data_IF_175763225268
#
_entry.id   IF_175763225268
#
_cell.length_a   1.000
_cell.length_b   1.000
_cell.length_c   1.000
_cell.angle_alpha   90.00
_cell.angle_beta   90.00
_cell.angle_gamma   90.00
#
_symmetry.space_group_name_H-M   'P 1'
#
loop_
_entity.id
_entity.type
_entity.pdbx_description
1 polymer ?
#
# COMPACT_ATOMS: atom_id res chain seq x y z
N UNK A 1 18.25 -4.62 8.10
CA UNK A 1 17.55 -5.54 7.52
C UNK A 1 18.47 -6.10 7.03
N UNK A 2 18.23 -7.66 7.49
CA UNK A 2 19.56 -8.39 6.87
C UNK A 2 18.60 -9.24 5.90
N UNK A 3 18.98 -8.95 4.35
CA UNK A 3 18.71 -10.10 3.91
C UNK A 3 19.44 -11.04 3.59
N UNK A 4 19.01 -12.14 3.19
CA UNK A 4 19.82 -13.60 2.47
C UNK A 4 20.42 -13.08 0.89
N UNK A 5 21.35 -13.46 0.94
CA UNK A 5 22.30 -13.14 -0.62
C UNK A 5 21.42 -13.44 -2.20
N UNK A 6 20.53 -14.26 -2.06
CA UNK A 6 19.75 -14.39 -2.73
C UNK A 6 18.73 -13.41 -3.27
N UNK A 7 17.82 -13.07 -1.85
CA UNK A 7 17.25 -11.91 -1.73
C UNK A 7 17.61 -11.03 -2.35
N UNK A 8 18.74 -10.05 -2.11
CA UNK A 8 19.64 -9.15 -2.17
C UNK A 8 19.73 -9.12 -3.63
N UNK A 9 20.11 -10.23 -4.18
CA UNK A 9 20.82 -10.23 -5.53
C UNK A 9 19.13 -10.26 -6.77
N UNK A 10 18.63 -10.75 -5.87
CA UNK A 10 17.06 -10.54 -6.64
C UNK A 10 16.06 -9.03 -6.93
N UNK A 11 16.57 -8.60 -5.56
CA UNK A 11 15.96 -6.96 -5.34
C UNK A 11 16.79 -6.17 -6.47
N UNK A 12 18.20 -5.85 -5.70
CA UNK A 12 18.44 -5.19 -7.12
C UNK A 12 18.72 -5.77 -8.60
N UNK A 13 18.36 -6.29 -9.30
CA UNK A 13 17.84 -7.31 -10.47
C UNK A 13 16.51 -6.81 -10.69
N UNK A 14 15.35 -6.72 -9.74
CA UNK A 14 14.52 -5.89 -9.68
C UNK A 14 14.25 -4.36 -9.71
N UNK A 15 14.93 -4.02 -9.42
CA UNK A 15 15.04 -2.51 -9.00
C UNK A 15 15.95 -1.83 -10.03
N UNK A 16 16.89 -2.53 -11.07
CA UNK A 16 17.75 -2.14 -11.56
C UNK A 16 17.77 -0.66 -12.48
N UNK A 17 16.74 -0.66 -12.87
CA UNK A 17 16.51 1.14 -13.46
C UNK A 17 15.85 1.54 -12.47
N UNK A 18 15.39 1.58 -11.52
CA UNK A 18 15.43 2.29 -10.14
C UNK A 18 16.63 3.40 -9.43
N UNK A 19 16.32 4.96 -9.45
CA UNK A 19 16.86 5.24 -8.78
C UNK A 19 16.77 6.36 -7.67
N UNK A 20 17.25 6.66 -6.68
CA UNK A 20 17.52 7.15 -5.41
C UNK A 20 17.18 8.76 -6.48
N UNK A 21 16.59 9.58 -5.78
CA UNK A 21 16.88 10.98 -6.23
C UNK A 21 16.23 11.70 -4.94
N UNK A 22 16.98 13.37 -5.38
CA UNK A 22 16.53 14.37 -3.89
C UNK A 22 14.92 14.63 -4.33
N UNK A 23 14.28 15.05 -2.96
CA UNK A 23 13.20 15.55 -2.87
C UNK A 23 13.37 16.52 -3.53
N UNK A 24 13.94 17.43 -4.28
CA UNK A 24 14.40 19.12 -5.38
C UNK A 24 13.92 18.56 -6.26
N UNK A 25 13.81 17.04 -7.12
CA UNK A 25 13.22 16.65 -8.26
C UNK A 25 11.60 17.22 -8.79
N UNK A 26 11.26 17.15 -7.21
CA UNK A 26 9.93 17.15 -7.89
C UNK A 26 9.39 17.95 -8.83
N UNK A 27 10.08 19.65 -8.65
CA UNK A 27 9.76 20.44 -10.05
C UNK A 27 9.86 19.82 -11.14
N UNK A 28 10.65 18.81 -11.41
CA UNK A 28 9.79 18.38 -13.14
C UNK A 28 9.18 17.35 -13.30
N UNK A 29 8.33 17.10 -12.15
CA UNK A 29 6.99 16.41 -12.66
C UNK A 29 5.87 17.26 -12.66
N UNK A 30 5.03 16.74 -14.01
CA UNK A 30 4.17 17.72 -14.54
C UNK A 30 2.81 17.02 -14.51
N UNK A 31 1.48 18.02 -13.60
CA UNK A 31 0.45 17.38 -13.36
C UNK A 31 -0.21 16.83 -14.19
N UNK A 32 -0.72 17.26 -15.49
CA UNK A 32 -0.84 16.94 -16.70
C UNK A 32 -0.78 15.30 -17.02
N UNK A 33 0.62 14.76 -16.68
CA UNK A 33 0.81 13.36 -16.62
C UNK A 33 0.21 12.03 -15.97
N UNK A 34 -0.60 12.68 -14.82
CA UNK A 34 -1.02 12.06 -13.75
C UNK A 34 -1.96 11.37 -14.21
N UNK A 35 -1.68 9.95 -13.82
CA UNK A 35 -2.71 8.44 -14.23
C UNK A 35 -3.21 8.14 -12.64
N UNK A 36 -4.29 7.70 -12.89
CA UNK A 36 -5.10 6.81 -11.46
C UNK A 36 -4.45 5.58 -11.60
N UNK A 37 -4.22 5.01 -10.44
CA UNK A 37 -3.60 3.47 -10.65
C UNK A 37 -4.53 2.79 -10.07
N UNK A 38 -5.02 1.38 -10.56
CA UNK A 38 -6.42 0.76 -10.35
C UNK A 38 -5.38 0.23 -8.66
N UNK A 39 -7.11 0.19 -8.02
CA UNK A 39 -6.84 -0.45 -6.72
C UNK A 39 -6.40 -1.89 -7.01
N UNK A 40 -7.46 -2.79 -7.86
CA UNK A 40 -7.19 -4.11 -8.59
C UNK A 40 -5.42 -4.55 -8.63
N UNK A 41 -4.75 -3.25 -9.29
CA UNK A 41 -3.44 -3.85 -8.81
C UNK A 41 -2.23 -3.53 -8.20
N UNK A 42 -2.96 -2.99 -7.25
CA UNK A 42 -2.03 -2.56 -5.41
C UNK A 42 -3.42 -2.45 -4.52
N UNK A 43 -3.74 -3.76 -4.18
CA UNK A 43 -4.85 -3.45 -3.46
C UNK A 43 -5.04 -3.51 -1.85
N UNK A 44 -2.99 -3.68 -1.30
CA UNK A 44 -2.86 -2.78 -0.40
C UNK A 44 -1.49 -1.86 -0.73
N UNK A 45 -1.80 -0.36 -0.54
CA UNK A 45 -0.65 0.70 -0.78
C UNK A 45 0.07 0.50 0.20
N UNK A 46 0.38 -0.12 1.38
CA UNK A 46 1.29 0.22 2.60
C UNK A 46 2.28 -0.96 1.69
N UNK A 47 2.09 -1.73 0.86
CA UNK A 47 3.08 -2.59 0.07
C UNK A 47 3.83 -1.88 -0.59
N UNK A 48 3.02 -0.88 -1.70
CA UNK A 48 3.88 -0.11 -1.99
C UNK A 48 4.86 0.42 -1.77
N UNK A 49 4.37 1.29 -0.57
CA UNK A 49 5.34 2.36 0.14
C UNK A 49 6.26 1.73 1.06
N UNK A 50 5.99 0.78 1.80
CA UNK A 50 7.16 -0.04 2.26
C UNK A 50 8.20 -0.79 0.84
N UNK A 51 7.83 -1.15 0.21
CA UNK A 51 8.74 -1.29 -0.92
C UNK A 51 9.55 -0.50 -1.34
N UNK A 52 8.65 0.84 -2.09
CA UNK A 52 9.49 2.23 -2.70
C UNK A 52 10.37 2.87 -1.52
N UNK A 53 9.64 2.77 -0.21
CA UNK A 53 10.70 3.58 1.27
C UNK A 53 11.69 2.71 2.01
N UNK A 54 10.78 1.77 2.29
CA UNK A 54 12.04 0.82 2.91
C UNK A 54 12.76 -0.23 2.41
N UNK A 55 12.43 -0.36 1.63
CA UNK A 55 13.10 -1.39 0.44
C UNK A 55 14.45 -0.78 -0.23
N UNK A 56 13.80 0.12 -1.05
CA UNK A 56 14.46 0.70 -2.43
C UNK A 56 15.37 2.19 -1.34
N UNK A 57 14.75 2.47 -0.66
CA UNK A 57 15.63 3.75 0.27
C UNK A 57 14.80 5.09 -0.16
N UNK A 58 14.02 4.79 -1.41
CA UNK A 58 13.43 6.95 -1.44
C UNK A 58 13.26 7.13 -0.57
N UNK A 59 12.90 8.25 -0.72
CA UNK A 59 12.32 9.40 -0.25
C UNK A 59 11.17 9.74 -0.11
N UNK A 60 10.43 9.78 1.00
CA UNK A 60 8.88 10.46 1.06
C UNK A 60 8.80 11.74 1.03
N UNK A 61 7.70 12.29 0.13
CA UNK A 61 7.09 13.51 0.58
C UNK A 61 5.50 13.89 0.38
N UNK A 62 5.59 14.74 1.76
CA UNK A 62 4.05 14.71 2.40
C UNK A 62 3.43 16.34 1.37
N UNK A 63 3.53 16.73 0.58
CA UNK A 63 3.22 18.27 0.53
C UNK A 63 2.29 18.43 -0.06
N UNK A 64 1.17 18.11 -0.54
CA UNK A 64 -0.06 17.76 -1.48
C UNK A 64 -0.88 17.71 -0.72
N UNK A 65 -1.89 18.78 -0.70
CA UNK A 65 -3.31 18.51 -0.01
C UNK A 65 -4.26 17.45 -0.34
N UNK A 66 -4.72 16.94 0.42
CA UNK A 66 -5.19 15.17 0.64
C UNK A 66 -4.20 14.09 0.14
N UNK A 67 -2.79 14.66 -0.11
CA UNK A 67 -2.13 13.43 0.02
C UNK A 67 -1.43 12.73 1.49
N UNK A 68 -1.88 11.30 1.57
CA UNK A 68 -1.51 10.58 2.97
C UNK A 68 0.39 10.47 2.34
N UNK A 69 0.82 10.09 1.05
CA UNK A 69 1.86 9.70 1.64
C UNK A 69 2.01 10.05 0.15
N UNK A 70 3.52 10.17 -0.73
CA UNK A 70 4.07 10.55 -2.13
C UNK A 70 5.61 9.84 -1.78
N UNK A 71 6.00 9.05 -2.83
CA UNK A 71 7.45 8.54 -2.96
C UNK A 71 8.10 9.06 -4.16
N UNK A 72 9.33 9.45 -4.46
CA UNK A 72 9.63 10.47 -5.76
C UNK A 72 11.01 9.31 -5.81
N UNK A 73 11.07 9.47 -7.14
CA UNK A 73 12.28 7.80 -7.81
C UNK A 73 12.42 9.08 -9.15
N UNK A 74 13.35 7.78 -9.62
CA UNK A 74 13.90 7.77 -11.32
C UNK A 74 13.60 6.77 -11.39
N UNK A 75 12.68 6.07 -12.98
CA UNK A 75 12.85 4.89 -13.38
C UNK A 75 13.00 5.22 -15.03
N UNK A 76 14.26 4.33 -15.31
CA UNK A 76 14.82 4.76 -16.70
C UNK A 76 15.09 6.69 -17.30
N UNK A 77 15.41 7.21 -16.45
CA UNK A 77 16.00 8.35 -16.46
C UNK A 77 14.58 9.44 -16.43
N UNK A 78 13.75 8.97 -16.12
CA UNK A 78 12.35 9.81 -15.77
C UNK A 78 11.62 9.89 -14.44
N UNK A 79 11.91 11.10 -13.92
CA UNK A 79 11.33 11.48 -12.84
C UNK A 79 9.76 11.09 -12.25
N UNK A 80 9.75 10.50 -11.28
CA UNK A 80 8.24 9.72 -10.76
C UNK A 80 8.32 9.89 -9.86
N UNK A 81 6.80 9.94 -9.63
CA UNK A 81 6.06 10.28 -8.06
C UNK A 81 5.26 9.45 -7.95
N UNK A 82 4.53 8.41 -6.87
CA UNK A 82 3.79 7.83 -6.82
C UNK A 82 3.39 8.03 -5.69
N UNK A 83 1.71 8.60 -5.46
CA UNK A 83 1.43 9.07 -4.39
C UNK A 83 0.31 8.25 -4.14
N UNK A 84 -0.35 8.07 -2.72
CA UNK A 84 -1.65 7.97 -2.57
C UNK A 84 -2.37 8.93 -1.42
N UNK A 85 -3.82 9.17 -2.29
CA UNK A 85 -4.72 10.20 -1.68
C UNK A 85 -5.96 10.00 -1.20
N UNK A 86 -6.66 10.54 -0.53
CA UNK A 86 -8.22 10.47 -0.73
C UNK A 86 -8.92 9.21 -1.27
N UNK A 87 -8.57 10.06 -2.38
CA UNK A 87 -9.30 9.27 -3.59
C UNK A 87 -8.67 8.40 -4.45
N UNK A 88 -7.78 7.34 -4.24
CA UNK A 88 -6.88 6.49 -4.44
C UNK A 88 -4.93 6.67 -4.80
N UNK A 89 -4.84 5.89 -5.79
CA UNK A 89 -3.42 6.00 -6.41
C UNK A 89 -3.21 6.08 -7.17
N UNK A 90 -1.88 7.13 -7.42
CA UNK A 90 -1.73 8.23 -8.42
C UNK A 90 -0.59 7.91 -9.26
N UNK A 91 -0.22 8.03 -10.14
CA UNK A 91 1.57 8.03 -10.67
C UNK A 91 1.86 9.17 -11.46
N UNK A 92 2.48 9.89 -11.47
CA UNK A 92 3.06 11.14 -11.94
C UNK A 92 4.53 10.85 -12.39
N UNK A 93 4.52 11.55 -13.54
CA UNK A 93 6.12 11.42 -14.50
C UNK A 93 6.61 12.68 -14.63
N UNK A 94 7.87 13.23 -15.07
CA UNK A 94 8.42 13.78 -15.89
C UNK A 94 7.58 14.11 -17.47
N UNK A 95 7.40 15.21 -18.03
CA UNK A 95 7.00 15.06 -19.47
C UNK A 95 8.19 14.43 -20.86
N UNK A 96 8.22 13.71 -20.74
CA UNK A 96 8.96 13.22 -21.81
C UNK A 96 8.32 12.26 -23.15
N UNK A 97 9.15 12.24 -24.04
CA UNK A 97 8.60 11.22 -24.89
C UNK A 97 8.34 9.53 -24.61
N UNK A 98 6.40 9.26 -24.87
CA UNK A 98 6.58 7.77 -24.68
C UNK A 98 6.29 7.84 -23.04
N UNK A 99 6.18 8.83 -21.87
CA UNK A 99 5.72 8.99 -21.09
C UNK A 99 4.20 7.52 -20.44
N UNK A 100 3.27 7.55 -21.08
CA UNK A 100 2.62 6.24 -20.98
C UNK A 100 2.94 5.07 -21.13
N UNK A 101 3.56 5.07 -22.15
CA UNK A 101 4.33 3.64 -22.09
C UNK A 101 5.24 3.34 -20.88
N UNK A 102 6.01 4.44 -20.83
CA UNK A 102 6.67 4.06 -19.57
C UNK A 102 6.47 3.91 -18.03
N UNK A 103 4.97 4.57 -17.65
CA UNK A 103 4.21 4.46 -16.42
C UNK A 103 3.21 3.48 -16.61
N UNK A 104 3.01 2.97 -17.40
CA UNK A 104 2.12 1.13 -18.12
C UNK A 104 3.64 0.08 -17.66
N UNK A 105 4.53 0.48 -18.15
CA UNK A 105 5.50 -1.08 -17.93
C UNK A 105 5.96 -0.27 -16.50
N UNK A 106 6.10 0.50 -15.90
CA UNK A 106 6.46 0.82 -14.22
C UNK A 106 6.00 0.20 -13.51
N UNK A 107 4.26 0.13 -13.96
CA UNK A 107 2.90 0.04 -13.21
C UNK A 107 3.31 -1.52 -12.93
N UNK A 108 3.49 -2.14 -14.06
CA UNK A 108 3.35 -3.39 -14.28
C UNK A 108 4.57 -4.37 -13.65
N UNK A 109 6.06 -3.68 -13.76
CA UNK A 109 7.16 -3.90 -13.19
C UNK A 109 6.85 -4.06 -11.61
N UNK A 110 6.20 -3.29 -11.26
CA UNK A 110 5.59 -3.12 -9.57
C UNK A 110 5.06 -4.43 -9.19
N UNK A 111 3.85 -4.55 -9.98
CA UNK A 111 2.94 -5.29 -9.58
C UNK A 111 3.49 -6.35 -9.83
N UNK A 112 4.10 -6.53 -10.78
CA UNK A 112 4.97 -8.54 -10.99
C UNK A 112 5.77 -8.53 -9.72
N UNK A 113 6.50 -7.64 -9.17
CA UNK A 113 7.44 -7.34 -7.91
C UNK A 113 6.83 -7.68 -6.47
N UNK A 114 5.94 -7.02 -6.44
CA UNK A 114 5.44 -6.67 -4.90
C UNK A 114 4.80 -7.97 -4.05
N UNK A 115 4.49 -9.18 -5.34
CA UNK A 115 3.99 -10.69 -4.53
C UNK A 115 5.11 -11.32 -4.15
N UNK A 116 6.35 -11.19 -4.73
CA UNK A 116 7.31 -11.50 -4.14
C UNK A 116 7.57 -10.74 -2.73
N UNK A 117 8.14 -9.27 -3.10
CA UNK A 117 8.10 -8.89 -1.73
C UNK A 117 7.22 -8.85 -0.58
N UNK A 118 5.97 -9.49 -0.75
CA UNK A 118 4.82 -9.21 0.47
C UNK A 118 5.19 -11.12 0.59
N UNK A 119 5.45 -12.10 0.11
CA UNK A 119 5.92 -13.42 0.46
C UNK A 119 6.88 -13.91 1.02
N UNK A 120 8.21 -12.93 0.34
CA UNK A 120 9.51 -13.16 1.05
C UNK A 120 10.33 -12.24 2.04
N UNK A 121 9.44 -11.10 2.08
CA UNK A 121 10.22 -10.00 2.96
C UNK A 121 9.23 -9.91 4.04
N UNK A 122 8.02 -8.94 3.64
CA UNK A 122 7.00 -8.91 4.37
C UNK A 122 6.97 -9.83 5.46
N UNK A 123 6.52 -10.83 6.08
CA UNK A 123 6.63 -11.83 7.20
C UNK A 123 7.81 -11.96 7.64
N UNK A 124 9.22 -11.77 7.42
CA UNK A 124 9.92 -11.75 7.89
C UNK A 124 10.64 -10.35 8.67
N UNK A 125 10.25 -9.29 7.76
CA UNK A 125 10.13 -7.87 8.60
C UNK A 125 8.99 -7.81 9.81
N UNK A 126 7.93 -8.29 9.91
CA UNK A 126 7.21 -8.58 10.84
C UNK A 126 7.11 -9.07 11.66
N UNK A 127 7.49 -10.87 11.78
CA UNK A 127 8.39 -11.04 12.70
C UNK A 127 9.54 -10.45 13.75
N UNK A 128 10.40 -9.93 13.04
CA UNK A 128 11.57 -8.88 13.50
C UNK A 128 10.95 -7.58 14.37
N UNK A 129 10.11 -6.98 13.55
CA UNK A 129 9.08 -5.70 14.36
C UNK A 129 8.80 -6.27 15.50
N UNK A 130 7.92 -7.58 15.80
CA UNK A 130 7.39 -8.29 16.81
C UNK A 130 8.03 -8.83 17.87
N UNK A 131 9.83 -9.27 17.57
CA UNK A 131 10.94 -9.64 18.13
C UNK A 131 11.16 -8.16 18.98
N UNK A 132 11.20 -7.22 18.28
CA UNK A 132 11.59 -6.45 18.70
C UNK A 132 10.73 -4.88 19.54
N UNK A 133 9.72 -5.61 19.77
CA UNK A 133 8.19 -4.80 20.03
C UNK A 133 8.06 -3.68 19.59
N UNK A 134 8.52 -3.66 18.24
CA UNK A 134 8.50 -2.31 17.50
C UNK A 134 7.00 -2.07 16.83
N UNK A 135 5.47 -2.48 17.38
CA UNK A 135 4.70 -2.29 16.84
C UNK A 135 3.40 -2.23 18.03
N UNK A 136 2.32 -1.45 17.26
CA UNK A 136 1.33 -0.75 17.37
C UNK A 136 -0.16 -1.75 17.41
N UNK A 137 -0.80 -1.94 18.97
CA UNK A 137 -1.44 -2.33 18.57
C UNK A 137 -3.00 -1.10 18.51
N UNK A 138 -3.55 -1.24 17.28
CA UNK A 138 -5.03 -0.12 17.38
C UNK A 138 -5.60 -0.62 18.04
N UNK A 139 -6.25 0.57 19.13
CA UNK A 139 -7.24 0.47 19.76
C UNK A 139 -8.11 -0.07 19.43
N UNK A 140 -8.96 -1.32 19.23
CA UNK A 140 -9.97 -2.02 18.34
C UNK A 140 -11.42 -1.86 19.47
N UNK A 141 -11.19 -1.80 20.44
CA UNK A 141 -12.34 -1.29 21.24
C UNK A 141 -13.72 -0.98 20.92
N UNK A 142 -13.82 0.19 20.37
CA UNK A 142 -15.45 0.95 19.52
C UNK A 142 -15.85 -0.28 18.82
N UNK A 143 -15.11 -1.37 17.73
CA UNK A 143 -15.16 -1.48 16.76
C UNK A 143 -15.74 -3.31 17.10
N UNK A 144 -14.73 -3.53 17.81
CA UNK A 144 -15.34 -4.80 18.58
C UNK A 144 -16.61 -4.44 19.64
N UNK A 145 -16.92 -3.97 20.27
CA UNK A 145 -18.10 -3.55 21.08
C UNK A 145 -19.12 -3.42 20.24
N UNK A 146 -19.39 -2.36 19.12
CA UNK A 146 -20.18 -2.11 18.30
C UNK A 146 -20.69 -3.87 17.52
N UNK A 147 -20.02 -4.57 17.29
CA UNK A 147 -20.08 -5.81 16.25
C UNK A 147 -20.65 -6.71 17.59
N UNK A 148 -20.17 -7.07 18.93
CA UNK A 148 -20.86 -7.59 19.74
C UNK A 148 -22.03 -7.07 20.10
N UNK A 149 -22.53 -5.83 20.42
CA UNK A 149 -23.79 -5.38 20.64
C UNK A 149 -24.61 -5.57 19.38
N UNK A 150 -23.86 -5.39 18.39
CA UNK A 150 -24.88 -5.89 17.01
C UNK A 150 -25.43 -7.13 17.34
N UNK A 151 -24.38 -8.62 17.17
CA UNK A 151 -25.28 -9.58 17.02
C UNK A 151 -25.27 -10.04 18.74
N UNK A 152 -25.63 -9.60 19.74
CA UNK A 152 -26.15 -9.78 20.97
C UNK A 152 -27.68 -9.19 20.75
N UNK A 153 -27.80 -7.82 19.84
CA UNK A 153 -29.22 -7.92 19.69
C UNK A 153 -30.01 -8.51 18.93
N UNK A 154 -29.03 -8.64 18.00
CA UNK A 154 -29.87 -9.98 16.67
C UNK A 154 -30.40 -11.74 17.67
N UNK A 155 -29.31 -11.98 18.16
CA UNK A 155 -29.42 -12.85 19.06
C UNK A 155 -31.02 -12.87 20.15
N UNK A 156 -30.86 -11.59 20.58
CA UNK A 156 -32.13 -11.55 21.63
C UNK A 156 -33.61 -11.36 20.54
N UNK A 157 -33.13 -11.00 19.67
CA UNK A 157 -34.55 -10.62 18.09
C UNK A 157 -34.89 -12.11 17.95
N UNK A 158 -34.18 -13.09 17.79
CA UNK A 158 -34.34 -14.06 17.18
C UNK A 158 -34.89 -14.92 17.91
N UNK A 159 -34.41 -14.94 19.53
CA UNK A 159 -34.55 -15.78 20.15
C UNK A 159 -36.43 -14.97 20.68
N UNK A 160 -36.51 -13.88 20.86
CA UNK A 160 -37.92 -13.71 21.20
C UNK A 160 -38.86 -14.45 19.98
N UNK A 161 -38.60 -14.14 18.54
CA UNK A 161 -39.34 -14.63 17.64
C UNK A 161 -39.57 -15.66 17.95
N UNK A 162 -38.56 -16.77 18.49
CA UNK A 162 -38.83 -17.96 18.17
C UNK A 162 -39.44 -18.02 19.80
N UNK A 163 -39.31 -18.04 20.77
CA UNK A 163 -40.82 -18.05 22.10
C UNK A 163 -41.81 -17.32 21.64
N UNK A 164 -41.42 -16.57 20.48
CA UNK A 164 -43.22 -16.18 20.53
C UNK A 164 -43.84 -16.99 19.55
N UNK A 165 -43.60 -17.58 18.83
CA UNK A 165 -43.76 -18.47 17.54
C UNK A 165 -44.21 -19.60 18.18
N UNK A 166 -43.27 -19.89 19.22
CA UNK A 166 -43.64 -21.36 20.41
C UNK A 166 -44.78 -21.33 21.23
N UNK A 167 -45.22 -19.99 21.63
CA UNK A 167 -46.54 -19.28 22.26
C UNK A 167 -47.76 -19.59 21.68
N UNK A 168 -47.75 -19.50 20.55
CA UNK A 168 -48.55 -19.38 19.83
C UNK A 168 -48.88 -20.91 18.88
N UNK A 169 -49.30 -22.03 19.64
CA UNK A 169 -49.68 -23.05 18.65
C UNK A 169 -50.84 -22.55 18.35
N UNK A 170 -51.39 -23.30 16.86
CA UNK A 170 -52.49 -23.40 16.43
C UNK A 170 -53.66 -23.60 17.11
#
# INVERSE_FOLDING_TARGET
>A
MQFTKDIKARLERIFQDFKLIDTSSESKLDEKTAISVSRKDFPVESILLFTLHKICGFRTIFRWDKMHWGVIFEYKGAVNLISSHKFGLRLYSERIADVEAIQKELINKLKKNIKFIEKNILNQYAENQVALNNFTIPNLFHKLSGQYYYFRDQSKKMFKKEIDNIRLPS
#
